data_IF_594597761582
#
_entry.id   IF_594597761582
#
_cell.length_a   1.000
_cell.length_b   1.000
_cell.length_c   1.000
_cell.angle_alpha   90.00
_cell.angle_beta   90.00
_cell.angle_gamma   90.00
#
_symmetry.space_group_name_H-M   'P 1'
#
loop_
_entity.id
_entity.type
_entity.pdbx_description
1 polymer ?
#
# COMPACT_ATOMS: atom_id res chain seq x y z
N UNK A 1 -18.95 9.09 -14.45
CA UNK A 1 -19.53 8.04 -14.69
C UNK A 1 -18.32 7.14 -14.89
N UNK A 2 -18.32 6.08 -13.24
CA UNK A 2 -17.33 4.89 -13.03
C UNK A 2 -17.39 4.07 -14.03
N UNK A 3 -16.38 3.77 -15.11
CA UNK A 3 -16.17 2.75 -16.43
C UNK A 3 -16.07 1.38 -15.04
N UNK A 4 -17.07 0.58 -14.88
CA UNK A 4 -16.62 -0.97 -14.45
C UNK A 4 -16.04 -1.88 -15.66
N UNK A 5 -14.44 -1.68 -15.76
CA UNK A 5 -13.60 -2.72 -17.10
C UNK A 5 -13.68 -4.49 -16.13
N UNK A 6 -14.71 -4.56 -16.90
CA UNK A 6 -15.32 -6.49 -16.76
C UNK A 6 -13.48 -6.81 -17.15
N UNK A 7 -12.86 -7.47 -16.30
CA UNK A 7 -11.39 -7.37 -17.09
C UNK A 7 -10.48 -6.01 -16.44
N UNK A 8 -9.60 -6.26 -15.47
CA UNK A 8 -9.01 -5.01 -14.33
C UNK A 8 -7.98 -4.87 -16.08
N UNK A 9 -7.74 -4.90 -16.92
CA UNK A 9 -6.97 -3.83 -18.05
C UNK A 9 -6.31 -2.77 -18.51
N UNK A 10 -6.79 -2.12 -16.81
CA UNK A 10 -6.49 -0.95 -16.69
C UNK A 10 -5.30 -0.55 -16.63
N UNK A 11 -4.17 0.32 -17.20
CA UNK A 11 -2.89 0.32 -16.79
C UNK A 11 -2.48 1.23 -16.42
N UNK A 12 -2.22 1.07 -15.12
CA UNK A 12 -1.25 2.09 -14.18
C UNK A 12 0.03 1.98 -14.51
N UNK A 13 0.95 3.27 -13.64
CA UNK A 13 2.30 3.13 -14.13
C UNK A 13 3.15 3.03 -12.97
N UNK A 14 3.55 2.00 -12.98
CA UNK A 14 4.77 1.50 -11.82
C UNK A 14 6.48 1.74 -12.15
N UNK A 15 7.58 1.96 -11.62
CA UNK A 15 8.46 1.81 -12.40
C UNK A 15 9.28 2.69 -13.40
N UNK A 16 7.98 3.89 -13.70
CA UNK A 16 8.35 4.53 -15.34
C UNK A 16 7.65 3.51 -16.09
N UNK A 17 6.60 2.22 -16.49
CA UNK A 17 6.43 2.04 -17.33
C UNK A 17 4.97 1.34 -16.77
N UNK A 18 4.10 0.88 -17.67
CA UNK A 18 2.51 1.12 -17.63
C UNK A 18 2.59 -0.67 -17.55
N UNK A 19 1.96 -0.98 -16.63
CA UNK A 19 1.66 -2.44 -15.91
C UNK A 19 0.15 -2.56 -16.11
N UNK A 20 -0.70 -3.97 -16.60
CA UNK A 20 -1.91 -4.25 -16.02
C UNK A 20 -2.10 -4.18 -14.66
N UNK A 21 -2.89 -3.36 -13.68
CA UNK A 21 -3.20 -3.32 -12.47
C UNK A 21 -3.02 -4.77 -11.54
N UNK A 22 -3.63 -5.44 -12.01
CA UNK A 22 -3.78 -7.02 -11.86
C UNK A 22 -2.06 -7.68 -11.21
N UNK A 23 -1.00 -6.69 -11.94
CA UNK A 23 0.50 -7.72 -11.24
C UNK A 23 1.10 -6.58 -10.15
N UNK A 24 -0.02 -5.62 -9.61
CA UNK A 24 0.30 -4.95 -8.71
C UNK A 24 -0.96 -5.19 -7.39
N UNK A 25 -1.55 -5.81 -7.85
CA UNK A 25 -2.74 -6.68 -6.90
C UNK A 25 -2.04 -7.77 -6.91
N UNK A 26 -1.68 -8.56 -5.30
CA UNK A 26 0.01 -9.35 -5.15
C UNK A 26 -0.89 -10.10 -4.02
N UNK A 27 -2.08 -11.13 -4.14
CA UNK A 27 -2.48 -12.24 -3.07
C UNK A 27 -1.91 -12.64 -2.65
N UNK A 28 -1.25 -13.30 -3.65
CA UNK A 28 0.16 -14.25 -3.10
C UNK A 28 1.31 -14.14 -2.49
N UNK A 29 1.73 -13.26 -2.61
CA UNK A 29 2.90 -12.22 -1.63
C UNK A 29 2.70 -12.89 -0.12
N UNK A 30 4.00 -13.69 0.07
CA UNK A 30 3.66 -14.23 1.79
C UNK A 30 3.32 -13.34 2.57
N UNK A 31 4.05 -11.70 2.82
CA UNK A 31 3.18 -10.82 3.78
C UNK A 31 2.33 -10.29 3.88
N UNK A 32 1.74 -10.39 2.65
CA UNK A 32 -0.28 -9.92 2.45
C UNK A 32 -0.69 -11.37 2.75
N UNK A 33 -0.19 -12.81 2.19
CA UNK A 33 -1.33 -13.41 2.77
C UNK A 33 -0.78 -13.78 4.81
N UNK A 34 0.10 -13.25 4.98
CA UNK A 34 0.17 -13.98 6.81
C UNK A 34 -0.81 -12.52 7.36
N UNK A 35 -0.82 -11.34 7.07
CA UNK A 35 -1.87 -10.48 7.14
C UNK A 35 -3.12 -10.92 7.06
N UNK A 36 -3.49 -11.53 6.05
CA UNK A 36 -5.07 -12.24 5.80
C UNK A 36 -5.54 -13.24 6.80
N UNK A 37 -4.43 -14.22 6.78
CA UNK A 37 -4.58 -15.06 8.02
C UNK A 37 -5.18 -15.06 9.13
N UNK A 38 -4.41 -13.44 9.94
CA UNK A 38 -4.70 -13.06 11.18
C UNK A 38 -5.99 -12.70 10.87
N UNK A 39 -6.30 -11.54 9.85
CA UNK A 39 -7.45 -10.83 10.01
C UNK A 39 -8.68 -11.11 9.43
N UNK A 40 -8.98 -12.26 8.87
CA UNK A 40 -9.62 -13.43 8.83
C UNK A 40 -10.64 -14.10 10.23
N UNK A 41 -9.88 -13.97 11.16
CA UNK A 41 -10.00 -14.41 12.41
C UNK A 41 -11.19 -13.47 13.25
N UNK A 42 -10.99 -12.48 12.67
CA UNK A 42 -12.19 -11.08 12.89
C UNK A 42 -13.32 -11.50 12.73
N UNK A 43 -14.43 -11.07 13.66
CA UNK A 43 -15.89 -11.53 12.93
C UNK A 43 -16.57 -10.81 11.55
N UNK A 44 -16.08 -9.22 11.44
CA UNK A 44 -16.32 -9.10 9.99
C UNK A 44 -14.08 -9.16 9.53
N UNK A 45 -14.17 -9.66 8.44
CA UNK A 45 -13.50 -9.60 7.73
C UNK A 45 -12.77 -8.34 6.52
N UNK A 46 -13.84 -7.86 6.06
CA UNK A 46 -13.41 -7.00 5.05
C UNK A 46 -13.34 -5.93 5.86
N UNK A 47 -14.23 -5.43 7.29
CA UNK A 47 -13.94 -4.16 8.18
C UNK A 47 -12.75 -4.41 8.28
N UNK A 48 -12.48 -5.57 9.33
CA UNK A 48 -10.53 -5.42 9.96
C UNK A 48 -9.72 -5.26 9.11
N UNK A 49 -9.65 -5.20 7.75
CA UNK A 49 -8.64 -5.54 6.34
C UNK A 49 -9.20 -4.07 6.19
N UNK A 50 -9.95 -3.25 6.08
CA UNK A 50 -10.31 -1.88 5.83
C UNK A 50 -9.12 -1.11 6.87
N UNK A 51 -9.86 -0.99 8.34
CA UNK A 51 -9.00 -1.00 9.28
C UNK A 51 -8.18 -0.68 9.40
N UNK A 52 -7.22 -1.93 9.15
CA UNK A 52 -5.77 -2.35 8.71
C UNK A 52 -5.03 -1.86 8.57
N UNK A 53 -5.62 -1.31 6.84
CA UNK A 53 -5.24 -0.73 6.09
C UNK A 53 -4.78 1.00 6.06
N UNK A 54 -6.05 1.19 7.03
CA UNK A 54 -6.38 2.84 6.92
C UNK A 54 -5.54 2.80 8.80
N UNK A 55 -5.06 2.41 9.77
CA UNK A 55 -4.37 2.53 10.76
C UNK A 55 -3.10 2.31 10.31
N UNK A 56 -2.65 1.42 9.71
CA UNK A 56 -1.50 0.64 9.22
C UNK A 56 -0.41 1.95 8.31
N UNK A 57 -1.04 3.00 7.57
CA UNK A 57 -0.31 3.54 6.33
C UNK A 57 -1.21 4.62 6.66
N UNK A 58 0.15 6.02 6.97
CA UNK A 58 -0.65 7.21 6.89
C UNK A 58 -0.72 7.85 5.23
N UNK A 59 -2.04 8.53 4.96
CA UNK A 59 -2.16 8.62 3.81
C UNK A 59 -1.28 9.70 3.46
N UNK A 60 -0.68 9.93 2.44
CA UNK A 60 0.08 10.86 1.32
C UNK A 60 -0.33 11.24 0.36
N UNK A 61 -0.56 12.30 0.42
CA UNK A 61 -0.88 13.28 -1.19
C UNK A 61 0.12 12.98 -2.27
N UNK A 62 0.36 12.21 -2.92
CA UNK A 62 0.71 12.13 -4.56
C UNK A 62 0.92 12.92 -5.70
N UNK A 63 1.51 13.99 -6.32
CA UNK A 63 1.21 14.26 -7.55
C UNK A 63 2.05 13.57 -8.35
N UNK A 64 1.81 12.54 -9.03
CA UNK A 64 2.29 11.54 -9.86
C UNK A 64 1.41 10.69 -10.15
N UNK A 65 1.62 9.62 -11.27
CA UNK A 65 0.78 8.29 -11.67
C UNK A 65 1.60 7.11 -11.24
N UNK A 66 2.63 7.24 -9.87
CA UNK A 66 3.38 6.33 -9.61
C UNK A 66 2.05 5.15 -8.51
N UNK A 67 1.85 4.14 -8.93
CA UNK A 67 1.17 2.88 -8.00
C UNK A 67 2.02 1.56 -7.56
N UNK A 68 2.46 1.66 -6.40
CA UNK A 68 2.91 0.68 -5.12
C UNK A 68 2.61 -0.26 -5.06
N UNK A 69 3.11 -1.01 -5.05
CA UNK A 69 2.67 -2.55 -4.60
C UNK A 69 2.37 -2.68 -3.09
N UNK A 70 1.77 -3.88 -2.53
CA UNK A 70 1.46 -4.53 -1.48
C UNK A 70 2.85 -4.04 -0.47
N UNK A 71 4.04 -4.99 -1.32
CA UNK A 71 5.25 -4.81 -0.32
C UNK A 71 6.04 -3.01 -0.05
N UNK A 72 5.71 -1.89 -1.57
CA UNK A 72 6.25 -0.78 -1.56
C UNK A 72 5.22 0.07 -0.59
N UNK A 73 3.87 -0.38 -0.33
CA UNK A 73 3.24 0.43 0.27
C UNK A 73 3.76 0.19 2.26
N UNK A 74 3.91 -1.14 2.48
CA UNK A 74 4.19 -1.88 3.52
C UNK A 74 5.47 -1.11 4.19
N UNK A 75 6.77 -0.68 3.13
CA UNK A 75 7.64 -0.18 3.53
C UNK A 75 7.68 0.58 4.42
N UNK A 76 9.35 1.01 5.12
CA UNK A 76 8.91 1.84 5.97
C UNK A 76 9.85 3.40 5.11
N UNK A 77 9.50 4.68 5.32
CA UNK A 77 9.58 5.74 4.99
C UNK A 77 9.90 6.81 6.20
N UNK A 78 10.86 7.82 5.34
CA UNK A 78 11.11 8.69 5.97
C UNK A 78 9.83 9.37 6.23
N UNK A 79 9.45 9.93 7.80
CA UNK A 79 8.51 10.99 8.36
C UNK A 79 8.28 12.29 7.88
N UNK A 80 9.70 12.81 7.34
CA UNK A 80 9.92 13.98 6.96
C UNK A 80 9.64 14.08 5.27
N UNK A 81 10.78 13.53 4.29
CA UNK A 81 10.88 13.25 3.00
C UNK A 81 10.13 11.83 2.71
N UNK A 82 9.45 11.62 3.08
CA UNK A 82 8.04 10.38 2.49
C UNK A 82 9.21 9.41 1.73
N UNK A 83 10.34 9.27 1.19
CA UNK A 83 11.59 8.70 0.53
C UNK A 83 11.53 7.07 1.74
N UNK A 84 11.68 6.32 0.83
CA UNK A 84 11.56 4.99 0.98
C UNK A 84 13.04 4.53 0.76
N UNK A 85 14.02 5.86 0.32
CA UNK A 85 15.55 5.21 -0.17
C UNK A 85 16.29 5.60 1.43
N UNK A 86 16.78 4.87 1.58
CA UNK A 86 18.07 5.01 2.76
C UNK A 86 17.51 5.43 3.68
N UNK A 87 16.54 4.69 4.29
CA UNK A 87 16.56 4.48 5.54
C UNK A 87 17.42 3.40 6.37
N UNK A 88 17.80 3.97 7.56
CA UNK A 88 18.80 2.69 8.03
C UNK A 88 18.56 2.50 9.55
N UNK A 89 18.71 1.66 10.12
CA UNK A 89 18.28 1.04 11.73
C UNK A 89 18.93 2.24 12.47
N UNK A 90 19.30 2.86 13.25
CA UNK A 90 20.03 3.11 14.01
C UNK A 90 20.79 2.35 15.20
N UNK A 91 21.83 1.98 15.21
CA UNK A 91 22.47 0.83 16.17
C UNK A 91 21.79 1.29 17.70
N UNK A 92 20.91 0.59 18.43
CA UNK A 92 20.66 0.30 20.11
C UNK A 92 21.49 0.13 20.69
N UNK A 93 21.06 0.96 22.03
CA UNK A 93 21.85 0.14 23.25
C UNK A 93 20.57 -0.46 23.85
N UNK A 94 20.79 -1.82 24.91
CA UNK A 94 19.62 -2.18 25.26
C UNK A 94 18.50 -1.63 25.40
N UNK A 95 17.83 -2.01 25.53
CA UNK A 95 16.07 -1.56 25.99
C UNK A 95 15.59 -0.53 25.23
N UNK A 96 15.88 -0.06 24.26
CA UNK A 96 15.68 2.00 23.47
C UNK A 96 15.16 1.47 22.17
N UNK A 97 13.60 2.37 21.93
CA UNK A 97 13.17 2.27 20.69
C UNK A 97 13.70 2.24 19.78
N UNK A 98 13.62 1.29 18.71
CA UNK A 98 14.18 1.48 17.27
C UNK A 98 14.21 2.79 16.68
N UNK A 99 15.34 4.10 16.27
CA UNK A 99 15.06 4.87 15.49
C UNK A 99 16.32 4.55 14.26
N UNK A 100 15.94 5.14 13.89
CA UNK A 100 16.01 4.81 12.16
C UNK A 100 16.49 6.64 11.50
N UNK A 101 17.68 6.44 10.89
CA UNK A 101 18.26 7.89 9.70
C UNK A 101 17.62 7.48 8.28
N UNK A 102 17.47 8.73 8.02
CA UNK A 102 17.30 8.74 6.31
C UNK A 102 18.83 9.21 6.06
N UNK A 103 19.43 8.70 5.31
CA UNK A 103 20.58 9.19 4.43
C UNK A 103 20.71 10.31 3.34
N UNK A 104 18.92 10.41 3.14
CA UNK A 104 18.69 11.59 1.60
C UNK A 104 18.40 12.72 2.34
N UNK A 105 18.17 12.80 3.39
CA UNK A 105 17.74 14.33 4.35
C UNK A 105 18.17 14.18 5.39
N UNK A 106 18.92 12.78 6.28
CA UNK A 106 19.50 13.64 7.41
C UNK A 106 18.68 13.22 8.30
N UNK A 107 17.08 13.15 8.75
CA UNK A 107 16.23 12.83 9.35
C UNK A 107 16.26 11.86 10.66
N UNK A 108 16.06 11.64 11.64
CA UNK A 108 16.33 10.49 12.28
C UNK A 108 14.62 10.59 13.21
N UNK A 109 14.23 9.25 13.54
CA UNK A 109 13.17 8.99 13.89
C UNK A 109 12.79 7.80 13.80
N UNK A 110 11.26 7.12 14.54
CA UNK A 110 10.43 6.36 13.70
C UNK A 110 10.10 6.57 12.51
N UNK A 111 10.10 5.35 11.71
CA UNK A 111 9.66 5.74 10.40
C UNK A 111 7.91 5.56 10.03
N UNK A 112 7.67 6.10 9.11
CA UNK A 112 6.24 6.13 9.42
C UNK A 112 6.28 4.92 7.69
N UNK A 113 5.02 4.34 7.41
CA UNK A 113 4.22 3.58 6.39
C UNK A 113 3.64 4.70 5.47
N UNK A 114 3.63 4.91 4.51
CA UNK A 114 2.40 5.98 3.67
C UNK A 114 2.31 5.53 2.66
N UNK A 115 0.82 5.68 2.13
CA UNK A 115 0.66 5.37 0.69
C UNK A 115 -0.40 6.30 0.00
N UNK A 116 -0.67 6.26 -0.94
CA UNK A 116 -2.29 7.15 -1.51
C UNK A 116 -3.38 6.32 -1.30
N UNK A 117 -4.26 7.34 -2.21
CA UNK A 117 -5.66 6.44 -2.24
C UNK A 117 -5.77 4.44 -2.99
N UNK A 118 -4.76 5.14 -4.27
CA UNK A 118 -4.09 3.72 -5.12
C UNK A 118 -3.88 2.62 -4.65
N UNK A 119 -2.54 3.04 -3.92
CA UNK A 119 -1.51 2.23 -3.11
C UNK A 119 -2.54 1.03 -1.93
N UNK A 120 -3.04 2.29 -1.20
CA UNK A 120 -4.62 1.98 -0.23
C UNK A 120 -5.04 0.29 -0.71
N UNK A 121 -5.95 0.98 -2.20
CA UNK A 121 -6.59 0.27 -2.44
C UNK A 121 -6.18 -0.99 -3.33
N UNK A 122 -4.39 -1.05 -3.88
CA UNK A 122 -4.09 -2.44 -4.01
C UNK A 122 -4.14 -3.38 -3.21
N UNK A 123 -3.15 -2.60 -1.62
CA UNK A 123 -2.97 -3.32 -0.92
C UNK A 123 -4.44 -4.22 -0.21
N UNK A 124 -5.27 -3.18 0.32
CA UNK A 124 -6.81 -3.76 0.03
C UNK A 124 -7.49 -4.60 -0.42
N UNK A 125 -7.48 -4.60 -1.50
CA UNK A 125 -7.94 -5.19 -2.66
C UNK A 125 -6.83 -7.17 -2.32
N UNK A 126 -5.59 -7.28 -2.42
CA UNK A 126 -4.63 -8.16 -2.29
C UNK A 126 -5.06 -8.74 -0.70
N UNK A 127 -5.18 -8.03 0.21
CA UNK A 127 -5.18 -9.23 1.21
C UNK A 127 -7.09 -9.62 1.54
N UNK A 128 -7.60 -9.11 1.10
CA UNK A 128 -9.57 -9.46 0.48
C UNK A 128 -9.48 -10.47 -0.19
N UNK A 129 -8.69 -10.12 -1.39
CA UNK A 129 -8.75 -11.90 -2.56
C UNK A 129 -8.05 -13.13 -1.77
N UNK A 130 -7.72 -12.81 -0.50
CA UNK A 130 -6.99 -14.33 0.05
C UNK A 130 -8.09 -15.05 -0.07
N UNK A 131 -9.60 -14.63 0.09
CA UNK A 131 -10.58 -14.98 1.09
C UNK A 131 -11.89 -15.19 0.38
N UNK A 132 -11.71 -13.85 -1.09
CA UNK A 132 -13.17 -13.47 -1.35
C UNK A 132 -12.25 -13.68 -2.90
N UNK A 133 -13.42 -14.24 -3.83
CA UNK A 133 -12.84 -14.42 -5.60
C UNK A 133 -12.77 -13.25 -5.77
N UNK A 134 -12.25 -13.24 -7.27
CA UNK A 134 -11.37 -12.16 -8.17
C UNK A 134 -12.92 -11.21 -8.76
N UNK A 135 -13.85 -11.93 -8.93
CA UNK A 135 -15.34 -11.04 -9.53
C UNK A 135 -16.22 -10.45 -8.36
N UNK A 136 -15.69 -10.93 -6.67
CA UNK A 136 -16.43 -9.75 -5.98
C UNK A 136 -14.94 -8.50 -5.46
N UNK A 137 -14.29 -8.48 -5.49
CA UNK A 137 -13.59 -8.20 -4.90
C UNK A 137 -12.01 -7.52 -6.01
N UNK A 138 -12.27 -6.56 -6.72
CA UNK A 138 -11.42 -5.25 -7.58
C UNK A 138 -11.15 -4.06 -7.03
N UNK A 139 -10.01 -4.04 -7.96
CA UNK A 139 -9.70 -2.30 -7.87
C UNK A 139 -10.06 -1.96 -9.13
N UNK A 140 -11.22 -0.84 -8.34
CA UNK A 140 -11.76 0.47 -9.58
C UNK A 140 -11.03 1.22 -9.95
N UNK A 141 -10.71 1.65 -11.56
CA UNK A 141 -10.13 3.13 -11.59
C UNK A 141 -11.09 4.30 -12.03
N UNK A 142 -11.08 5.17 -11.19
CA UNK A 142 -11.53 6.33 -11.31
C UNK A 142 -10.92 7.46 -12.43
N UNK A 143 -11.10 7.70 -13.90
CA UNK A 143 -10.57 8.83 -14.57
C UNK A 143 -11.04 10.21 -13.95
N UNK A 144 -10.70 10.54 -13.06
CA UNK A 144 -11.08 12.22 -13.17
C UNK A 144 -11.12 12.75 -13.59
N UNK A 145 -12.34 13.54 -14.42
CA UNK A 145 -12.41 14.19 -15.48
C UNK A 145 -12.95 15.46 -15.07
N UNK A 146 -12.16 16.65 -15.30
CA UNK A 146 -12.49 17.61 -14.97
C UNK A 146 -13.71 18.54 -15.69
N UNK A 147 -14.86 18.10 -15.72
CA UNK A 147 -15.95 18.46 -16.96
C UNK A 147 -16.39 18.71 -15.73
N UNK A 148 -16.30 20.12 -15.60
CA UNK A 148 -17.31 21.16 -14.63
C UNK A 148 -16.58 21.91 -13.92
#
# INVERSE_FOLDING_TARGET
MLEQYQGLNARVRHDSQYHPIMELVRPNDPTVRNIARVLVQAPDFIAASQEFVDSFTTYRREIGDYWATPAETMALRCAECKSSKDIVPIPLFENSEQLYKCNFCGWQGVPVRAGDCDDKAILLCSILRNYMPADEVYCAIGLWTSAG
#
